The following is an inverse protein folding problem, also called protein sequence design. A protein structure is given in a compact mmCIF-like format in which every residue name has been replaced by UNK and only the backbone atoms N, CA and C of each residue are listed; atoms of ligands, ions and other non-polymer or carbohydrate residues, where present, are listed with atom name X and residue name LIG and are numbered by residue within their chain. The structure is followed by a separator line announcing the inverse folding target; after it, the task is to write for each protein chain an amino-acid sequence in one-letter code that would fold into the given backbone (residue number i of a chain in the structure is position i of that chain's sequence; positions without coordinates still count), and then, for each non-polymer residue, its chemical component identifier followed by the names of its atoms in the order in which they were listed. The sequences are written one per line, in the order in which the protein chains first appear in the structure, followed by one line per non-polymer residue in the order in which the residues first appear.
data_IF_372271276251
#
_entry.id   IF_372271276251
#
_cell.length_a   1.000
_cell.length_b   1.000
_cell.length_c   1.000
_cell.angle_alpha   90.00
_cell.angle_beta   90.00
_cell.angle_gamma   90.00
#
_symmetry.space_group_name_H-M   'P 1'
#
loop_
_entity.id
_entity.type
_entity.pdbx_description
1 polymer ?
#
# COMPACT_ATOMS: atom_id res chain seq x y z
N UNK A 1 17.00 4.01 9.71
CA UNK A 1 17.44 2.83 8.51
C UNK A 1 18.29 3.73 7.87
N UNK A 2 19.21 2.93 7.24
CA UNK A 2 19.91 3.15 5.92
C UNK A 2 19.92 3.62 5.18
N UNK A 3 18.40 3.75 4.81
CA UNK A 3 18.47 4.48 3.47
C UNK A 3 17.00 5.59 2.97
N UNK A 4 16.78 5.83 4.43
CA UNK A 4 15.05 6.02 4.68
C UNK A 4 13.89 6.34 4.13
N UNK A 5 13.45 4.53 3.82
CA UNK A 5 12.21 4.04 3.19
C UNK A 5 11.99 3.91 4.82
N UNK A 6 10.70 3.61 4.04
CA UNK A 6 9.10 3.35 5.46
C UNK A 6 8.41 2.90 4.16
N UNK A 7 7.37 1.01 4.97
CA UNK A 7 6.91 0.37 4.28
C UNK A 7 5.53 0.27 4.87
N UNK A 8 4.72 0.95 4.26
CA UNK A 8 2.77 1.27 4.94
C UNK A 8 2.58 -0.35 4.92
N UNK A 9 2.12 -1.17 5.70
CA UNK A 9 1.16 -2.32 5.30
C UNK A 9 -0.26 -2.18 5.60
N UNK A 10 -1.25 -2.54 4.83
CA UNK A 10 -2.41 -2.95 5.16
C UNK A 10 -3.02 -4.19 5.06
N UNK A 11 -3.53 -5.09 5.94
CA UNK A 11 -3.82 -6.62 5.55
C UNK A 11 -5.66 -6.11 5.35
N UNK A 12 -6.03 -7.41 4.59
CA UNK A 12 -7.67 -7.35 4.29
C UNK A 12 -7.91 -9.00 4.49
N UNK A 13 -8.45 -9.50 5.28
CA UNK A 13 -8.70 -10.92 4.93
C UNK A 13 -10.37 -10.59 4.71
N UNK A 14 -10.81 -10.49 4.15
CA UNK A 14 -12.35 -10.80 3.44
C UNK A 14 -12.52 -11.63 2.36
N UNK A 15 -13.85 -11.82 1.75
CA UNK A 15 -14.18 -11.85 0.70
C UNK A 15 -14.84 -11.28 -0.67
N UNK A 16 -13.97 -9.84 -0.34
CA UNK A 16 -14.03 -8.46 -1.46
C UNK A 16 -12.73 -8.55 -1.92
N UNK A 17 -12.61 -7.92 -2.83
CA UNK A 17 -11.44 -7.18 -3.02
C UNK A 17 -11.04 -6.14 -2.57
N UNK A 18 -10.03 -6.17 -2.76
CA UNK A 18 -9.79 -4.55 -2.57
C UNK A 18 -9.48 -3.70 -3.53
N UNK A 19 -10.17 -2.40 -3.23
CA UNK A 19 -10.10 -1.56 -4.19
C UNK A 19 -8.78 -0.28 -3.81
N UNK A 20 -8.71 0.94 -4.62
CA UNK A 20 -8.31 1.95 -4.33
C UNK A 20 -8.34 2.58 -3.34
N UNK A 21 -9.70 2.33 -2.33
CA UNK A 21 -10.24 3.24 -1.32
C UNK A 21 -9.13 2.80 -0.06
N UNK A 22 -8.74 1.30 -0.25
CA UNK A 22 -7.87 0.76 0.59
C UNK A 22 -6.42 1.59 0.99
N UNK A 23 -5.91 1.52 -0.58
CA UNK A 23 -4.81 2.60 -0.68
C UNK A 23 -4.91 3.97 -0.38
N UNK A 24 -5.88 4.22 -0.65
CA UNK A 24 -5.95 5.84 -0.36
C UNK A 24 -6.21 6.08 1.05
N UNK A 25 -6.33 5.37 1.88
CA UNK A 25 -6.37 5.53 3.51
C UNK A 25 -5.67 5.22 3.99
N UNK A 26 -4.74 4.02 3.79
CA UNK A 26 -3.30 3.62 4.06
C UNK A 26 -2.45 4.99 3.84
N UNK A 27 -2.80 5.45 2.59
CA UNK A 27 -1.86 6.78 2.24
C UNK A 27 -2.26 8.05 3.34
N UNK A 28 -3.08 8.02 3.53
CA UNK A 28 -3.68 9.16 4.39
C UNK A 28 -3.28 9.01 5.62
N UNK A 29 -3.34 7.89 6.30
CA UNK A 29 -2.59 7.18 7.81
C UNK A 29 -1.01 7.92 7.73
N UNK A 30 -0.08 7.17 6.68
CA UNK A 30 1.19 7.72 6.48
C UNK A 30 1.25 8.93 6.89
N UNK A 31 0.69 9.86 6.46
CA UNK A 31 0.96 11.76 6.24
C UNK A 31 1.02 11.73 8.12
N UNK A 32 0.47 11.09 8.58
CA UNK A 32 0.40 11.44 10.14
C UNK A 32 1.78 10.63 11.03
N UNK A 33 2.66 10.00 10.11
CA UNK A 33 4.05 9.74 10.86
C UNK A 33 5.24 10.67 10.42
N UNK A 34 5.14 11.23 11.64
CA UNK A 34 5.97 12.21 11.57
C UNK A 34 7.50 11.43 11.79
N UNK A 35 7.92 11.12 10.99
CA UNK A 35 9.50 10.51 10.79
C UNK A 35 9.82 10.95 9.54
N UNK A 36 11.55 11.81 9.09
CA UNK A 36 11.72 12.25 8.16
C UNK A 36 10.52 12.41 6.92
N UNK A 37 9.40 13.08 7.11
CA UNK A 37 8.19 13.21 5.98
C UNK A 37 8.96 14.25 4.94
N UNK A 38 10.29 14.65 5.19
CA UNK A 38 10.75 15.48 3.63
C UNK A 38 11.66 14.64 2.86
N UNK A 39 12.01 14.14 3.74
CA UNK A 39 13.62 13.15 3.02
C UNK A 39 13.33 11.33 3.21
N UNK A 40 12.10 10.67 3.16
CA UNK A 40 11.72 9.91 3.20
C UNK A 40 10.96 9.26 1.83
N UNK A 41 11.31 8.11 1.20
CA UNK A 41 10.57 7.29 0.00
C UNK A 41 9.37 6.54 1.27
N UNK A 42 8.11 6.09 0.36
CA UNK A 42 7.27 5.57 0.95
C UNK A 42 7.05 4.61 0.04
N UNK A 43 6.64 3.13 0.91
CA UNK A 43 6.51 2.23 -0.58
C UNK A 43 5.01 1.64 0.51
N UNK A 44 3.86 1.32 0.38
CA UNK A 44 2.66 0.67 0.28
C UNK A 44 2.39 -0.73 -0.17
N UNK A 45 2.09 -1.76 0.91
CA UNK A 45 2.15 -2.79 0.38
C UNK A 45 0.07 -3.25 1.23
N UNK A 46 -0.18 -3.98 0.14
CA UNK A 46 -1.57 -4.01 0.94
C UNK A 46 -1.67 -5.93 0.20
N UNK A 47 -2.18 -6.31 1.25
CA UNK A 47 -2.11 -7.59 1.68
C UNK A 47 -3.72 -7.99 1.79
N UNK A 48 -4.03 -9.44 0.39
CA UNK A 48 -5.10 -9.93 0.20
C UNK A 48 -5.96 -10.73 -0.04
N UNK A 49 -6.87 -11.55 0.57
CA UNK A 49 -7.21 -12.80 0.94
C UNK A 49 -7.71 -13.12 -0.92
N UNK A 50 -9.11 -12.13 -1.12
CA UNK A 50 -9.65 -12.17 -2.24
C UNK A 50 -9.28 -11.39 -3.52
N UNK A 51 -7.68 -11.07 -3.19
CA UNK A 51 -6.86 -10.59 -4.52
C UNK A 51 -7.91 -8.64 -4.39
N UNK A 52 -7.10 -7.95 -5.83
CA UNK A 52 -7.32 -6.85 -5.80
C UNK A 52 -8.52 -6.28 -6.75
N UNK A 53 -9.04 -4.58 -6.77
CA UNK A 53 -9.65 -4.35 -7.59
C UNK A 53 -8.80 -4.14 -9.45
N UNK A 54 -9.25 -4.52 -10.80
CA UNK A 54 -8.39 -4.35 -12.26
C UNK A 54 -7.31 -3.03 -12.18
N UNK A 55 -8.69 -1.74 -11.03
CA UNK A 55 -7.77 -0.38 -11.56
C UNK A 55 -6.98 -0.21 -10.40
N UNK A 56 -6.86 -1.03 -9.41
CA UNK A 56 -5.59 -0.96 -8.26
C UNK A 56 -4.60 -1.68 -8.75
N UNK A 57 -5.17 -3.19 -9.54
CA UNK A 57 -3.62 -3.57 -10.45
C UNK A 57 -3.05 -2.53 -11.33
N UNK A 58 -3.80 -2.36 -12.19
CA UNK A 58 -3.12 -1.20 -12.81
C UNK A 58 -1.95 -0.08 -12.30
N UNK A 59 -3.04 0.45 -11.18
CA UNK A 59 -2.01 1.51 -10.70
C UNK A 59 -0.77 0.86 -10.15
N UNK A 60 -1.06 -0.47 -9.50
CA UNK A 60 0.48 -1.13 -8.85
C UNK A 60 1.55 -1.18 -10.42
N UNK A 61 1.43 -1.64 -11.44
CA UNK A 61 1.63 -1.71 -12.56
C UNK A 61 2.76 -0.64 -12.79
N UNK A 62 1.71 0.92 -12.98
CA UNK A 62 1.78 2.20 -13.26
C UNK A 62 3.49 2.53 -12.31
N UNK A 63 3.38 2.39 -10.69
CA UNK A 63 3.45 3.04 -9.56
C UNK A 63 4.62 1.79 -8.66
N UNK A 64 5.60 1.86 -8.95
CA UNK A 64 6.46 0.65 -8.34
C UNK A 64 6.82 0.67 -6.74
N UNK A 65 6.25 1.83 -6.04
CA UNK A 65 6.39 2.21 -5.01
C UNK A 65 5.28 1.08 -4.25
N UNK A 66 4.13 0.77 -5.30
CA UNK A 66 2.72 0.07 -4.69
C UNK A 66 3.04 -1.55 -5.29
N UNK A 67 2.67 -2.12 -3.91
CA UNK A 67 2.98 -3.76 -3.34
C UNK A 67 2.11 -4.81 -3.34
N UNK A 68 1.32 -5.26 -4.58
CA UNK A 68 0.13 -6.15 -4.42
C UNK A 68 0.92 -7.74 -4.05
N UNK A 69 0.27 -8.13 -2.70
CA UNK A 69 0.54 -9.67 -1.89
C UNK A 69 -0.67 -10.26 -2.04
N UNK A 70 -1.18 -11.09 -2.53
CA UNK A 70 -2.25 -11.91 -2.55
C UNK A 70 -2.28 -12.91 -1.54
N UNK A 71 -2.50 -13.65 -0.68
CA UNK A 71 -2.33 -14.30 0.65
C UNK A 71 -3.33 -16.23 0.17
N UNK A 72 -2.62 -16.80 0.06
CA UNK A 72 -2.78 -18.21 -0.27
C UNK A 72 -2.96 -18.90 0.70
#
# INVERSE_FOLDING_TARGET
GENNKIVFGECKYSKKQVGLSILKQLQEKAKNIKWNNNNREEYFILFSKSGFSEELEELAQKEKNIILKKLI
#
